data_IF_956986838239
#
_entry.id   IF_956986838239
#
_cell.length_a   1.000
_cell.length_b   1.000
_cell.length_c   1.000
_cell.angle_alpha   90.00
_cell.angle_beta   90.00
_cell.angle_gamma   90.00
#
_symmetry.space_group_name_H-M   'P 1'
#
loop_
_entity.id
_entity.type
_entity.pdbx_description
1 polymer ?
#
# COMPACT_ATOMS: atom_id res chain seq x y z
N UNK A 1 2.24 14.33 -1.82
CA UNK A 1 1.86 13.87 -0.20
C UNK A 1 1.29 12.35 -0.92
N UNK A 2 2.05 11.52 0.06
CA UNK A 2 2.02 10.65 -0.29
C UNK A 2 1.12 9.27 -0.02
N UNK A 3 0.41 9.31 1.35
CA UNK A 3 0.10 8.44 1.82
C UNK A 3 -1.80 9.37 2.40
N UNK A 4 -3.03 9.00 2.32
CA UNK A 4 -3.79 9.12 3.16
C UNK A 4 -4.42 8.79 4.10
N UNK A 5 -4.31 7.21 4.39
CA UNK A 5 -4.61 6.42 5.35
C UNK A 5 -3.83 5.10 5.78
N UNK A 6 -4.05 4.56 6.93
CA UNK A 6 -3.68 2.92 6.80
C UNK A 6 -4.61 2.23 7.19
N UNK A 7 -4.62 0.83 6.91
CA UNK A 7 -5.64 -0.26 6.63
C UNK A 7 -5.29 -1.76 7.17
N UNK A 8 -5.62 -2.95 8.07
CA UNK A 8 -5.24 -3.94 8.27
C UNK A 8 -6.43 -4.19 6.93
N UNK A 9 -5.79 -5.19 6.24
CA UNK A 9 -6.37 -5.99 5.71
C UNK A 9 -6.41 -7.76 5.78
N UNK A 10 -7.63 -8.49 5.54
CA UNK A 10 -7.40 -9.59 6.77
C UNK A 10 -8.38 -11.04 5.62
N UNK A 11 -7.86 -11.62 5.66
CA UNK A 11 -8.23 -13.30 5.08
C UNK A 11 -8.84 -13.40 5.82
N UNK A 12 -10.29 -13.46 5.62
CA UNK A 12 -11.37 -14.45 6.44
C UNK A 12 -11.30 -15.85 6.62
N UNK A 13 -10.40 -16.78 5.68
CA UNK A 13 -10.38 -17.63 6.04
C UNK A 13 -9.35 -18.11 6.76
N UNK A 14 -7.87 -17.44 7.08
CA UNK A 14 -6.77 -17.89 7.89
C UNK A 14 -6.88 -16.36 8.10
N UNK A 15 -6.61 -16.65 9.96
CA UNK A 15 -6.50 -15.63 10.61
C UNK A 15 -5.37 -14.64 10.55
N UNK A 16 -5.03 -13.94 9.66
CA UNK A 16 -3.93 -13.41 8.80
C UNK A 16 -4.00 -11.95 8.56
N UNK A 17 -3.25 -11.01 9.08
CA UNK A 17 -3.39 -9.82 9.00
C UNK A 17 -2.05 -9.31 8.18
N UNK A 18 -2.31 -8.40 7.35
CA UNK A 18 -1.48 -7.54 6.69
C UNK A 18 -1.89 -6.04 6.45
N UNK A 19 -0.60 -5.01 7.83
CA UNK A 19 -1.71 -3.84 7.09
C UNK A 19 -0.80 -2.56 6.43
N UNK A 20 -1.33 -2.17 5.64
CA UNK A 20 -1.09 -1.25 4.51
C UNK A 20 -1.39 0.02 4.75
N UNK A 21 -0.51 0.94 3.66
CA UNK A 21 -0.27 2.36 3.48
C UNK A 21 -1.23 2.29 2.42
N UNK A 22 -2.35 3.63 2.49
CA UNK A 22 -2.91 3.94 1.04
C UNK A 22 -2.85 4.93 0.58
N UNK A 23 -2.44 5.96 -0.61
CA UNK A 23 -3.07 4.46 -1.99
C UNK A 23 -1.64 3.58 -1.90
N UNK A 24 -1.56 2.73 -1.89
CA UNK A 24 -0.64 1.00 -2.15
C UNK A 24 -0.28 1.19 -3.83
N UNK A 25 0.71 1.04 -4.24
CA UNK A 25 1.15 0.82 -5.54
C UNK A 25 0.57 -0.69 -5.82
N UNK A 26 0.99 -0.89 -7.16
CA UNK A 26 0.66 -2.64 -7.18
C UNK A 26 1.09 -3.36 -6.60
N UNK A 27 2.57 -3.08 -6.48
CA UNK A 27 3.73 -3.83 -5.95
C UNK A 27 3.74 -4.05 -4.34
N UNK A 28 3.09 -3.50 -4.10
CA UNK A 28 2.46 -3.52 -2.28
C UNK A 28 1.29 -4.25 -2.42
N UNK A 29 0.36 -3.65 -3.06
CA UNK A 29 -1.02 -4.83 -2.98
C UNK A 29 -0.34 -6.06 -3.55
N UNK A 30 0.41 -6.69 -4.37
CA UNK A 30 0.49 -8.10 -4.89
C UNK A 30 1.18 -8.53 -3.77
N UNK A 31 2.15 -7.97 -3.02
CA UNK A 31 2.94 -8.44 -1.62
C UNK A 31 1.95 -8.63 -0.92
N UNK A 32 1.10 -8.23 -0.34
CA UNK A 32 0.06 -8.56 0.88
C UNK A 32 -0.99 -9.74 0.48
N UNK A 33 -1.22 -9.73 -0.97
CA UNK A 33 -1.66 -10.67 -1.39
C UNK A 33 -1.05 -12.18 -1.30
N UNK A 34 0.45 -12.21 -1.37
CA UNK A 34 1.19 -13.52 -1.47
C UNK A 34 1.26 -13.37 0.41
N UNK A 35 1.62 -12.73 0.97
CA UNK A 35 1.58 -12.86 2.36
C UNK A 35 -0.52 -13.05 3.24
N UNK A 36 -1.16 -12.68 2.67
CA UNK A 36 -2.47 -13.22 2.80
C UNK A 36 -2.75 -14.21 2.58
N UNK A 37 -2.17 -14.89 1.88
CA UNK A 37 -2.01 -16.48 0.97
C UNK A 37 -3.28 -16.94 0.67
N UNK A 38 -4.06 -15.73 -0.22
CA UNK A 38 -5.36 -15.73 -0.98
C UNK A 38 -5.15 -16.56 -1.76
N UNK A 39 -6.68 -17.83 -1.36
CA UNK A 39 -7.00 -18.70 -2.59
C UNK A 39 -7.63 -17.59 -3.62
N UNK A 40 -7.86 -18.57 -4.93
CA UNK A 40 -9.05 -17.97 -5.91
C UNK A 40 -9.82 -17.52 -5.22
N UNK A 41 -10.40 -16.02 -5.56
CA UNK A 41 -11.84 -16.07 -5.31
C UNK A 41 -12.48 -15.22 -3.99
N UNK A 42 -11.25 -15.40 -2.69
CA UNK A 42 -11.50 -15.24 -1.47
C UNK A 42 -11.52 -13.73 -1.39
N UNK A 43 -12.22 -13.41 -0.65
CA UNK A 43 -12.80 -12.05 -0.74
C UNK A 43 -11.53 -11.29 0.80
N UNK A 44 -11.06 -9.82 0.61
CA UNK A 44 -10.38 -9.39 1.26
C UNK A 44 -11.06 -8.21 2.44
N UNK A 45 -11.31 -8.97 3.66
CA UNK A 45 -11.58 -7.69 4.32
C UNK A 45 -10.70 -6.48 4.65
N UNK A 46 -11.01 -5.82 5.15
CA UNK A 46 -10.02 -4.31 5.92
C UNK A 46 -11.15 -3.98 6.88
N UNK A 47 -10.03 -3.05 7.44
CA UNK A 47 -10.48 -2.40 8.54
C UNK A 47 -9.45 -0.45 8.71
N UNK A 48 -10.28 0.08 9.68
CA UNK A 48 -9.24 0.86 9.49
C UNK A 48 -8.49 1.42 10.03
N UNK A 49 -7.28 1.14 10.52
CA UNK A 49 -6.41 1.87 11.74
C UNK A 49 -5.74 3.21 11.67
N UNK A 50 -6.11 4.12 10.76
CA UNK A 50 -5.47 5.23 11.09
C UNK A 50 -5.96 6.14 9.94
N UNK A 51 -6.76 6.95 10.03
CA UNK A 51 -7.38 7.53 9.07
C UNK A 51 -6.26 9.27 8.50
N UNK A 52 -5.60 9.17 8.95
CA UNK A 52 -3.91 10.29 8.65
C UNK A 52 -5.10 11.61 8.57
N UNK A 53 -5.10 12.18 7.47
CA UNK A 53 -5.58 13.47 7.44
C UNK A 53 -6.80 13.46 7.14
N UNK A 54 -7.77 12.52 7.04
CA UNK A 54 -8.87 12.68 6.88
C UNK A 54 -9.77 11.82 8.11
N UNK A 55 -9.59 12.69 9.15
CA UNK A 55 -10.76 12.12 10.18
C UNK A 55 -12.13 11.89 10.10
N UNK A 56 -12.72 13.13 8.84
CA UNK A 56 -13.79 12.93 8.82
C UNK A 56 -14.27 11.77 8.08
N UNK A 57 -13.60 10.92 7.64
CA UNK A 57 -14.48 9.68 7.36
C UNK A 57 -14.86 8.94 8.37
N UNK A 58 -14.41 9.36 9.83
CA UNK A 58 -15.07 8.78 10.74
C UNK A 58 -16.18 9.02 11.09
N UNK A 59 -17.50 8.41 11.49
CA UNK A 59 -17.41 7.12 11.87
C UNK A 59 -17.75 6.08 10.47
N UNK A 60 -17.87 7.25 9.31
CA UNK A 60 -19.03 6.39 7.94
C UNK A 60 -18.34 5.35 7.54
N UNK A 61 -16.64 5.10 7.69
CA UNK A 61 -15.88 4.36 6.46
C UNK A 61 -14.90 3.20 7.89
N UNK A 62 -15.23 2.15 8.60
CA UNK A 62 -14.50 1.99 9.79
C UNK A 62 -14.02 0.66 9.14
N UNK A 63 -14.70 -0.11 8.60
CA UNK A 63 -14.41 -1.26 7.76
C UNK A 63 -15.22 -1.85 6.84
N UNK A 64 -14.59 -2.75 5.79
CA UNK A 64 -15.55 -3.68 4.66
C UNK A 64 -14.84 -4.38 3.82
N UNK A 65 -15.76 -4.57 2.38
CA UNK A 65 -14.73 -5.87 1.67
C UNK A 65 -14.52 -4.64 0.85
N UNK A 66 -13.74 -5.13 -0.55
CA UNK A 66 -13.65 -4.83 -1.65
C UNK A 66 -12.44 -3.74 -1.78
N UNK A 67 -10.87 -3.92 -1.63
CA UNK A 67 -9.94 -3.09 -1.39
C UNK A 67 -9.69 -2.25 -2.50
N UNK A 68 -10.12 -2.66 -3.55
CA UNK A 68 -9.77 -1.70 -5.02
C UNK A 68 -10.43 -0.32 -4.95
N UNK A 69 -12.07 -0.60 -3.91
CA UNK A 69 -12.57 0.80 -4.10
C UNK A 69 -11.85 1.49 -3.24
N UNK A 70 -10.83 0.71 -1.97
CA UNK A 70 -10.73 1.74 -0.85
C UNK A 70 -9.15 2.26 -1.27
N UNK A 71 -8.36 1.52 -2.10
CA UNK A 71 -6.99 1.85 -2.83
C UNK A 71 -7.25 3.19 -3.43
N UNK A 72 -8.65 3.33 -4.60
CA UNK A 72 -8.75 4.17 -5.33
C UNK A 72 -9.67 5.46 -4.40
N UNK A 73 -10.00 5.18 -3.71
CA UNK A 73 -10.47 6.70 -2.29
C UNK A 73 -9.15 7.05 -2.11
N UNK A 74 -8.18 6.27 -1.66
CA UNK A 74 -6.71 6.39 -1.54
C UNK A 74 -6.72 7.74 -2.24
N UNK A 75 -6.40 7.64 -3.61
CA UNK A 75 -5.17 7.65 -4.54
C UNK A 75 -6.03 9.15 -4.93
N UNK A 76 -7.36 9.06 -5.07
CA UNK A 76 -8.14 10.35 -5.28
C UNK A 76 -8.25 11.45 -4.11
N UNK A 77 -8.24 10.95 -2.71
CA UNK A 77 -8.22 11.77 -1.41
C UNK A 77 -6.67 12.69 -1.74
N UNK A 78 -5.72 12.16 -2.12
CA UNK A 78 -4.35 12.41 -1.95
C UNK A 78 -4.11 13.22 -3.37
N UNK A 79 -5.00 13.24 -4.48
CA UNK A 79 -4.50 14.51 -5.58
C UNK A 79 -5.76 15.16 -4.91
N UNK A 80 -6.43 15.38 -3.89
CA UNK A 80 -7.35 16.88 -3.77
C UNK A 80 -6.73 17.80 -3.66
N UNK A 81 -6.86 19.56 -4.01
CA UNK A 81 -6.32 20.60 -3.43
C UNK A 81 -6.69 20.59 -2.14
N UNK A 82 -6.09 21.73 -1.40
CA UNK A 82 -6.53 22.62 0.15
C UNK A 82 -7.88 22.79 -0.04
N UNK A 83 -8.92 23.10 -1.47
CA UNK A 83 -10.14 23.89 -1.27
C UNK A 83 -10.88 22.62 -1.31
N UNK A 84 -10.53 21.53 -2.60
CA UNK A 84 -11.17 20.36 -2.68
C UNK A 84 -11.65 19.66 -1.62
N UNK A 85 -9.95 19.47 -0.75
CA UNK A 85 -9.86 18.67 0.36
C UNK A 85 -11.48 19.39 1.74
N UNK A 86 -11.73 21.14 1.87
CA UNK A 86 -12.56 21.69 2.53
C UNK A 86 -13.88 21.19 1.84
N UNK A 87 -14.42 21.22 0.60
CA UNK A 87 -15.53 20.75 0.56
C UNK A 87 -15.79 19.33 0.58
N UNK A 88 -14.74 18.81 0.27
CA UNK A 88 -14.98 17.39 0.70
C UNK A 88 -15.51 16.79 1.64
N UNK A 89 -14.81 17.54 3.36
CA UNK A 89 -15.08 17.72 3.98
C UNK A 89 -16.34 17.61 4.81
N UNK A 90 -16.66 18.74 4.18
CA UNK A 90 -17.97 19.47 4.11
C UNK A 90 -19.57 18.78 3.59
N UNK A 91 -19.00 18.23 2.34
CA UNK A 91 -19.86 17.06 1.72
C UNK A 91 -20.24 15.62 2.62
N UNK A 92 -19.26 15.29 3.05
CA UNK A 92 -19.11 14.30 3.91
C UNK A 92 -19.99 14.35 5.65
N UNK A 93 -19.58 16.04 5.62
CA UNK A 93 -20.32 15.92 6.70
C UNK A 93 -22.00 16.43 6.82
N UNK A 94 -22.45 16.50 5.55
CA UNK A 94 -23.93 17.03 4.93
C UNK A 94 -24.71 15.29 5.39
N UNK A 95 -23.71 14.15 5.37
CA UNK A 95 -23.92 13.10 4.82
C UNK A 95 -25.04 12.36 6.66
N UNK A 96 -24.00 13.04 7.43
CA UNK A 96 -24.33 13.07 8.67
C UNK A 96 -24.23 12.10 9.67
N UNK A 97 -22.67 12.11 9.33
CA UNK A 97 -22.35 10.31 10.28
C UNK A 97 -23.07 8.99 9.43
N UNK A 98 -23.76 9.00 8.50
CA UNK A 98 -23.66 7.82 7.66
C UNK A 98 -23.01 6.72 7.14
N UNK A 99 -22.83 5.58 7.19
CA UNK A 99 -21.68 4.92 6.94
C UNK A 99 -21.84 5.06 5.17
N UNK A 100 -20.75 4.72 4.85
CA UNK A 100 -20.47 5.08 3.54
C UNK A 100 -19.67 4.05 3.00
N UNK A 101 -19.98 3.56 1.61
CA UNK A 101 -18.67 2.33 1.01
C UNK A 101 -18.18 3.55 0.55
N UNK A 102 -16.66 3.20 -0.23
CA UNK A 102 -15.33 3.65 -0.71
C UNK A 102 -16.38 3.98 -2.12
N UNK A 103 -16.87 3.58 -2.74
CA UNK A 103 -17.57 4.62 -4.13
C UNK A 103 -18.27 5.60 -3.17
N UNK A 104 -19.06 5.77 -2.75
CA UNK A 104 -19.99 6.85 -2.20
C UNK A 104 -18.93 8.07 -1.78
N UNK A 105 -18.12 7.60 -1.37
CA UNK A 105 -17.04 8.73 -0.78
C UNK A 105 -16.19 9.24 -2.18
N UNK A 106 -15.92 8.21 -3.04
CA UNK A 106 -14.86 8.77 -4.44
C UNK A 106 -15.87 9.37 -5.17
N UNK A 107 -17.35 9.49 -4.96
CA UNK A 107 -18.03 10.21 -5.72
C UNK A 107 -18.55 11.86 -4.60
N UNK A 108 -18.54 12.01 -3.44
CA UNK A 108 -18.27 13.12 -3.00
C UNK A 108 -17.12 13.86 -3.52
N UNK A 109 -16.04 12.70 -3.60
CA UNK A 109 -14.95 13.71 -3.98
C UNK A 109 -14.63 14.50 -5.29
N UNK A 110 -15.44 13.61 -6.09
CA UNK A 110 -15.57 14.16 -7.42
C UNK A 110 -16.81 15.44 -7.35
N UNK A 111 -17.52 15.46 -6.83
CA UNK A 111 -18.33 16.88 -6.26
C UNK A 111 -17.98 17.50 -5.97
N UNK A 112 -16.90 17.27 -5.07
CA UNK A 112 -16.20 18.52 -4.02
C UNK A 112 -15.23 19.64 -5.28
N UNK A 113 -15.25 19.11 -6.34
CA UNK A 113 -14.98 20.50 -7.77
C UNK A 113 -16.15 21.29 -7.98
N UNK A 114 -17.42 21.11 -7.33
CA UNK A 114 -19.19 21.91 -7.65
C UNK A 114 -19.19 22.36 -6.50
N UNK A 115 -18.40 22.67 -5.52
CA UNK A 115 -18.58 23.14 -4.50
C UNK A 115 -18.36 24.96 -3.84
N UNK A 116 -18.88 25.93 -3.39
CA UNK A 116 -18.91 27.15 -3.16
C UNK A 116 -18.05 26.78 -2.10
N UNK A 117 -16.68 27.32 -1.76
CA UNK A 117 -16.21 27.18 -0.50
C UNK A 117 -15.93 28.53 0.51
N UNK A 118 -16.00 28.92 1.20
CA UNK A 118 -15.76 30.30 1.75
C UNK A 118 -14.70 29.60 2.96
N UNK A 119 -12.85 29.91 2.58
CA UNK A 119 -12.33 29.78 3.15
C UNK A 119 -12.57 30.50 4.35
N UNK A 120 -11.56 29.88 5.52
CA UNK A 120 -11.67 30.33 6.99
C UNK A 120 -12.64 31.01 7.89
N UNK A 121 -14.23 30.73 6.94
CA UNK A 121 -15.38 30.64 7.60
C UNK A 121 -15.92 29.36 8.46
N UNK A 122 -14.86 29.54 9.78
CA UNK A 122 -15.41 28.57 10.51
C UNK A 122 -16.32 28.36 11.81
N UNK A 123 -17.20 29.87 11.42
CA UNK A 123 -18.47 29.97 12.61
C UNK A 123 -19.35 31.15 11.97
N UNK A 124 -20.50 31.22 12.34
CA UNK A 124 -21.58 32.18 11.75
C UNK A 124 -21.33 33.61 11.65
N UNK A 125 -20.33 34.30 12.54
CA UNK A 125 -19.38 35.42 13.05
C UNK A 125 -17.98 35.63 11.30
N UNK A 126 -17.74 34.96 11.66
CA UNK A 126 -16.41 34.64 10.25
C UNK A 126 -17.39 34.61 9.35
N UNK A 127 -18.10 34.11 8.89
CA UNK A 127 -19.37 33.41 7.70
C UNK A 127 -19.78 35.23 7.69
N UNK A 128 -19.88 35.59 7.85
CA UNK A 128 -21.29 36.78 7.86
C UNK A 128 -19.89 38.00 7.54
N UNK A 129 -18.92 38.41 8.30
CA UNK A 129 -17.80 39.12 7.57
C UNK A 129 -17.20 38.71 6.15
N UNK A 130 -17.14 37.69 6.22
CA UNK A 130 -16.42 37.11 4.94
C UNK A 130 -17.19 37.62 3.39
N UNK A 131 -18.54 37.10 3.51
CA UNK A 131 -19.93 37.70 2.57
C UNK A 131 -20.60 38.94 2.88
N UNK A 132 -19.98 39.76 3.59
CA UNK A 132 -20.20 41.24 3.87
C UNK A 132 -19.40 41.82 2.94
N UNK A 133 -17.80 41.38 3.51
CA UNK A 133 -16.72 42.14 2.83
C UNK A 133 -16.60 41.52 1.29
N UNK A 134 -16.91 40.64 0.99
CA UNK A 134 -16.33 40.27 -0.55
C UNK A 134 -18.12 41.00 -1.63
N UNK A 135 -18.85 41.90 -0.85
CA UNK A 135 -20.25 42.14 -1.69
C UNK A 135 -21.41 41.55 -1.61
N UNK A 136 -20.86 40.01 -0.92
CA UNK A 136 -22.30 39.27 -1.32
C UNK A 136 -23.67 39.27 -0.78
N UNK A 137 -23.36 40.34 0.00
CA UNK A 137 -24.44 40.77 0.73
C UNK A 137 -24.96 42.14 0.00
N UNK A 138 -25.91 42.34 -0.39
CA UNK A 138 -26.21 43.66 -1.14
C UNK A 138 -26.85 44.81 -0.62
N UNK A 139 -27.46 44.33 0.98
CA UNK A 139 -27.94 45.50 1.92
C UNK A 139 -26.73 46.44 2.93
N UNK A 140 -25.65 45.70 2.76
CA UNK A 140 -24.68 46.02 3.22
C UNK A 140 -23.24 46.76 2.39
N UNK A 141 -23.72 46.61 1.21
CA UNK A 141 -22.53 46.60 -0.25
C UNK A 141 -22.24 48.64 0.09
N UNK A 142 -21.18 48.52 0.16
CA UNK A 142 -20.44 50.20 0.20
C UNK A 142 -20.50 50.52 1.32
N UNK A 143 -21.06 50.12 2.60
CA UNK A 143 -21.28 50.65 4.05
C UNK A 143 -20.13 51.32 4.44
N UNK A 144 -20.19 52.52 4.82
CA UNK A 144 -18.75 52.95 5.83
C UNK A 144 -17.57 51.88 6.68
N UNK A 145 -16.44 51.72 6.24
CA UNK A 145 -15.84 50.83 6.94
C UNK A 145 -15.88 51.34 8.67
N UNK A 146 -16.37 52.30 9.13
CA UNK A 146 -17.26 52.38 10.70
C UNK A 146 -18.40 52.00 11.25
N UNK A 147 -19.37 51.73 10.45
CA UNK A 147 -20.34 51.22 9.86
C UNK A 147 -20.15 49.91 9.47
N UNK A 148 -19.66 49.66 9.24
CA UNK A 148 -19.05 48.22 8.99
C UNK A 148 -18.77 47.41 10.18
N UNK A 149 -17.52 47.83 10.85
CA UNK A 149 -17.08 47.06 12.22
C UNK A 149 -18.35 47.11 13.26
N UNK A 150 -19.59 47.56 12.86
CA UNK A 150 -20.86 47.37 14.15
C UNK A 150 -21.73 46.46 13.39
N UNK A 151 -21.08 45.99 11.99
CA UNK A 151 -22.87 45.01 11.99
C UNK A 151 -22.41 43.75 12.39
N UNK A 152 -23.58 42.71 13.27
CA UNK A 152 -24.11 41.81 13.88
C UNK A 152 -23.65 40.58 12.63
N UNK A 153 -22.35 40.92 12.17
CA UNK A 153 -21.75 39.36 11.58
C UNK A 153 -22.34 38.47 12.03
N UNK A 154 -22.70 38.02 13.22
CA UNK A 154 -22.83 36.71 13.68
C UNK A 154 -24.45 36.45 12.81
N UNK A 155 -25.46 37.45 13.69
CA UNK A 155 -26.41 37.21 12.46
C UNK A 155 -27.24 37.05 10.83
N UNK A 156 -25.88 38.09 10.53
CA UNK A 156 -25.89 37.82 8.87
C UNK A 156 -25.20 36.07 8.84
N UNK A 157 -23.70 35.92 8.87
CA UNK A 157 -23.93 34.57 8.73
C UNK A 157 -24.56 33.59 9.02
N UNK A 158 -25.31 33.46 10.23
CA UNK A 158 -26.36 32.37 10.87
C UNK A 158 -27.41 32.82 9.23
N UNK A 159 -27.88 33.61 9.27
CA UNK A 159 -29.01 33.64 8.03
C UNK A 159 -28.40 33.46 6.73
N UNK A 160 -27.12 33.54 6.25
CA UNK A 160 -26.80 32.99 4.77
C UNK A 160 -26.37 31.33 4.80
N UNK A 161 -26.31 30.85 6.47
CA UNK A 161 -25.97 29.20 6.38
C UNK A 161 -27.03 28.65 6.39
N UNK A 162 -28.01 29.16 7.06
CA UNK A 162 -29.85 28.68 7.09
C UNK A 162 -30.20 28.89 5.45
N UNK A 163 -29.84 29.85 4.96
CA UNK A 163 -30.81 29.72 3.36
C UNK A 163 -30.09 29.10 2.67
N UNK A 164 -28.44 28.89 2.46
CA UNK A 164 -27.86 28.07 1.72
C UNK A 164 -27.68 26.90 2.16
N UNK A 165 -28.02 26.36 3.20
CA UNK A 165 -27.49 24.67 3.42
C UNK A 165 -26.51 24.65 3.54
N UNK A 166 -25.46 24.84 3.85
CA UNK A 166 -23.86 24.48 4.10
C UNK A 166 -23.76 24.30 5.34
N UNK A 167 -22.63 24.10 5.34
CA UNK A 167 -21.92 23.30 6.45
C UNK A 167 -20.43 24.09 6.87
N UNK A 168 -20.24 24.20 8.62
CA UNK A 168 -18.52 24.58 8.79
C UNK A 168 -17.77 23.49 8.90
N UNK A 169 -16.65 22.91 8.29
CA UNK A 169 -15.62 22.55 8.31
C UNK A 169 -13.98 23.21 9.37
N UNK A 170 -12.94 22.18 9.45
CA UNK A 170 -12.36 22.93 10.18
C UNK A 170 -11.48 23.98 9.55
N UNK A 171 -11.86 24.01 8.21
CA UNK A 171 -10.85 25.43 6.90
C UNK A 171 -11.77 26.22 6.17
N UNK A 172 -13.08 26.12 6.54
CA UNK A 172 -13.75 26.92 5.70
C UNK A 172 -15.55 26.53 6.14
N UNK A 173 -16.22 27.44 5.04
CA UNK A 173 -17.76 26.99 5.06
C UNK A 173 -17.62 26.58 3.90
N UNK A 174 -18.90 25.35 3.55
CA UNK A 174 -19.09 24.53 2.02
C UNK A 174 -20.37 24.79 1.94
N UNK A 175 -20.71 24.65 0.87
CA UNK A 175 -21.95 24.98 0.14
C UNK A 175 -22.34 24.12 -1.06
N UNK A 176 -22.70 22.84 -1.04
CA UNK A 176 -22.80 22.73 -2.71
C UNK A 176 -23.43 23.24 -3.76
N UNK A 177 -23.05 23.38 -4.74
CA UNK A 177 -23.85 24.22 -5.85
C UNK A 177 -25.01 24.15 -6.69
N UNK A 178 -25.50 22.37 -6.26
CA UNK A 178 -26.21 22.06 -6.97
C UNK A 178 -26.68 21.52 -8.07
N UNK A 179 -25.52 22.10 -9.05
CA UNK A 179 -25.25 21.60 -10.57
C UNK A 179 -24.34 20.63 -10.82
N UNK A 180 -24.01 19.40 -9.93
CA UNK A 180 -23.24 18.64 -9.97
C UNK A 180 -24.07 17.50 -10.49
N UNK A 181 -24.27 16.28 -11.28
CA UNK A 181 -24.53 15.62 -11.63
C UNK A 181 -23.82 13.81 -11.41
N UNK A 182 -24.40 12.82 -10.88
CA UNK A 182 -22.98 11.71 -11.07
C UNK A 182 -23.08 11.40 -12.33
N UNK A 183 -21.87 10.97 -12.95
CA UNK A 183 -21.48 10.02 -13.58
C UNK A 183 -22.26 8.34 -13.53
N UNK A 184 -23.44 8.35 -14.28
CA UNK A 184 -23.72 7.14 -14.51
C UNK A 184 -22.88 6.13 -15.14
N UNK A 185 -23.01 4.93 -14.31
CA UNK A 185 -22.43 3.69 -14.71
C UNK A 185 -20.95 3.31 -14.30
N UNK A 186 -20.56 3.43 -12.97
CA UNK A 186 -19.13 3.32 -12.62
C UNK A 186 -18.73 2.02 -12.66
N UNK A 187 -18.02 1.43 -13.63
CA UNK A 187 -17.56 -0.37 -13.42
C UNK A 187 -16.93 -0.55 -11.87
N UNK A 188 -17.26 -1.71 -12.04
CA UNK A 188 -16.38 -2.11 -10.55
C UNK A 188 -15.28 -1.87 -10.63
N UNK A 189 -14.76 -1.21 -9.44
CA UNK A 189 -13.02 -1.09 -9.26
C UNK A 189 -12.55 -2.42 -9.02
N UNK A 190 -11.54 -2.67 -9.85
CA UNK A 190 -11.06 -4.20 -10.37
C UNK A 190 -9.56 -3.84 -9.48
N UNK A 191 -9.10 -4.77 -8.69
CA UNK A 191 -7.28 -4.54 -8.45
C UNK A 191 -6.22 -3.93 -9.39
N UNK A 192 -5.59 -3.39 -9.02
CA UNK A 192 -4.52 -2.93 -9.94
C UNK A 192 -3.97 -4.70 -10.50
N UNK A 193 -3.70 -3.55 -11.92
CA UNK A 193 -2.84 -5.44 -12.96
C UNK A 193 -1.73 -5.37 -12.15
N UNK A 194 -1.79 -6.71 -12.18
CA UNK A 194 0.17 -7.19 -11.73
C UNK A 194 1.00 -6.54 -12.03
N UNK A 195 2.17 -5.70 -11.87
CA UNK A 195 3.03 -4.92 -12.26
C UNK A 195 4.06 -5.80 -13.40
N UNK A 196 4.29 -5.30 -14.63
CA UNK A 196 4.61 -6.05 -15.82
C UNK A 196 6.09 -6.02 -15.51
N UNK A 197 6.77 -5.59 -14.82
CA UNK A 197 8.44 -5.85 -14.05
C UNK A 197 8.28 -6.21 -12.67
N UNK A 198 9.55 -6.43 -12.20
CA UNK A 198 9.93 -6.74 -11.06
C UNK A 198 10.29 -5.22 -10.23
N UNK A 199 11.18 -4.86 -10.91
CA UNK A 199 11.30 -3.48 -10.18
C UNK A 199 10.92 -2.18 -10.97
N UNK A 200 10.43 -0.48 -10.48
CA UNK A 200 9.91 -0.16 -10.90
C UNK A 200 11.14 1.08 -10.26
N UNK A 201 11.71 2.37 -11.71
CA UNK A 201 12.80 3.19 -10.77
C UNK A 201 11.92 4.44 -11.74
N UNK A 202 11.57 5.59 -10.61
CA UNK A 202 11.82 6.96 -11.61
C UNK A 202 12.86 7.48 -11.29
N UNK A 203 13.83 7.78 -12.21
CA UNK A 203 14.78 8.78 -12.27
C UNK A 203 14.45 10.25 -12.51
N UNK A 204 15.20 11.04 -11.75
CA UNK A 204 16.00 12.28 -12.62
C UNK A 204 17.04 12.36 -12.81
N UNK A 205 17.09 13.14 -14.37
CA UNK A 205 18.20 12.92 -15.64
C UNK A 205 18.18 13.91 -15.72
N UNK A 206 19.37 15.11 -14.95
CA UNK A 206 19.12 17.10 -14.75
C UNK A 206 17.77 17.17 -14.69
N UNK A 207 17.32 17.87 -15.56
CA UNK A 207 15.77 18.24 -15.35
C UNK A 207 14.94 17.79 -15.58
N UNK A 208 15.52 16.34 -16.72
CA UNK A 208 14.08 15.45 -16.94
C UNK A 208 13.92 14.43 -16.27
N UNK A 209 12.73 14.00 -16.18
CA UNK A 209 11.81 12.69 -15.70
C UNK A 209 12.04 11.23 -16.59
N UNK A 210 12.45 10.43 -15.84
CA UNK A 210 12.70 8.92 -16.67
C UNK A 210 12.06 8.22 -15.97
N UNK A 211 11.13 7.26 -16.83
CA UNK A 211 10.75 5.76 -15.80
C UNK A 211 11.19 4.75 -16.64
N UNK A 212 11.79 3.56 -15.50
CA UNK A 212 12.44 2.86 -16.17
C UNK A 212 11.83 1.23 -15.48
N UNK A 213 11.42 0.08 -15.89
CA UNK A 213 10.50 -0.95 -15.42
C UNK A 213 11.37 -2.01 -15.79
N UNK A 214 12.24 -2.94 -15.09
CA UNK A 214 12.94 -3.92 -14.73
C UNK A 214 12.43 -4.85 -15.18
N UNK A 215 13.02 -5.66 -15.86
CA UNK A 215 13.90 -6.35 -16.72
C UNK A 215 13.78 -5.51 -17.68
N UNK A 216 14.54 -4.75 -17.98
CA UNK A 216 14.38 -3.75 -19.37
C UNK A 216 15.76 -4.19 -20.70
N UNK A 217 15.56 -3.89 -21.47
CA UNK A 217 16.31 -4.34 -22.65
C UNK A 217 17.00 -2.67 -23.20
N UNK A 218 15.95 -2.04 -24.35
CA UNK A 218 16.02 -1.18 -25.00
C UNK A 218 16.48 0.01 -24.27
N UNK A 219 15.16 -0.29 -23.68
CA UNK A 219 14.47 1.14 -22.39
C UNK A 219 15.83 1.13 -21.59
N UNK A 220 16.64 0.56 -20.97
CA UNK A 220 17.71 0.60 -19.86
C UNK A 220 19.12 1.21 -21.46
N UNK A 221 19.07 1.00 -22.27
CA UNK A 221 19.92 1.31 -22.98
C UNK A 221 19.60 3.13 -23.42
N UNK A 222 18.58 3.50 -23.65
CA UNK A 222 17.95 4.58 -23.90
C UNK A 222 18.10 5.55 -22.66
N UNK A 223 18.03 4.92 -21.47
CA UNK A 223 17.99 5.65 -19.71
C UNK A 223 19.53 5.65 -19.68
N UNK A 224 20.23 4.79 -20.16
CA UNK A 224 21.95 5.29 -20.04
C UNK A 224 22.92 6.16 -20.52
N UNK A 225 22.22 6.03 -22.26
CA UNK A 225 22.92 7.11 -23.11
C UNK A 225 22.13 8.83 -22.04
N UNK A 226 21.35 8.88 -22.03
CA UNK A 226 21.03 9.87 -21.56
C UNK A 226 21.88 10.41 -20.13
N UNK A 227 21.86 9.06 -19.60
CA UNK A 227 22.71 9.56 -18.32
C UNK A 227 23.80 9.75 -18.56
N UNK A 228 24.49 9.41 -19.51
CA UNK A 228 26.09 9.79 -19.97
C UNK A 228 25.85 11.07 -20.39
N UNK A 229 24.98 11.33 -21.33
CA UNK A 229 24.74 12.44 -21.60
C UNK A 229 24.66 13.95 -20.85
N UNK A 230 24.05 13.53 -19.55
CA UNK A 230 23.76 14.59 -18.64
C UNK A 230 24.85 14.81 -17.07
N UNK A 231 25.78 13.80 -17.16
CA UNK A 231 26.30 12.96 -16.48
C UNK A 231 25.86 12.35 -14.99
N UNK A 232 26.42 11.51 -14.45
CA UNK A 232 25.90 10.32 -13.56
C UNK A 232 25.57 11.75 -12.09
N UNK A 233 26.84 12.40 -11.95
CA UNK A 233 26.11 13.18 -10.90
C UNK A 233 25.02 14.10 -10.16
N UNK A 234 24.24 14.38 -11.88
CA UNK A 234 23.18 14.95 -12.13
C UNK A 234 22.08 14.02 -12.42
N UNK A 235 22.16 12.59 -11.97
CA UNK A 235 21.16 11.41 -11.66
C UNK A 235 21.01 11.17 -10.74
N UNK A 236 19.84 10.80 -10.11
CA UNK A 236 19.10 9.75 -9.11
C UNK A 236 18.22 9.31 -9.44
N UNK A 237 17.77 8.61 -8.64
CA UNK A 237 16.56 7.43 -8.29
C UNK A 237 15.78 8.40 -7.33
N UNK A 238 14.19 8.56 -7.88
CA UNK A 238 14.01 9.65 -7.01
C UNK A 238 12.59 8.74 -6.03
N UNK A 239 12.09 7.28 -7.07
CA UNK A 239 11.44 6.33 -6.27
C UNK A 239 11.47 5.06 -6.95
N UNK A 240 11.20 4.05 -5.97
CA UNK A 240 12.01 2.10 -6.31
C UNK A 240 10.83 1.88 -5.57
N UNK A 241 9.88 0.87 -6.51
CA UNK A 241 9.13 -0.04 -6.23
C UNK A 241 9.83 -1.36 -6.71
N UNK A 242 9.28 -2.19 -5.88
CA UNK A 242 9.45 -3.52 -6.14
C UNK A 242 8.95 -4.72 -5.65
N UNK A 243 9.17 -5.65 -6.54
CA UNK A 243 8.32 -7.23 -5.83
C UNK A 243 8.70 -7.75 -4.77
N UNK A 244 9.77 -7.54 -4.70
CA UNK A 244 10.29 -7.95 -3.66
C UNK A 244 11.01 -7.00 -2.67
N UNK A 245 10.31 -6.75 -1.48
CA UNK A 245 9.99 -5.22 -0.71
C UNK A 245 11.18 -5.65 0.41
N UNK A 246 11.80 -6.70 0.56
CA UNK A 246 12.43 -7.01 1.80
C UNK A 246 14.13 -6.32 0.70
N UNK A 247 14.31 -5.50 -0.09
CA UNK A 247 15.73 -4.82 -0.89
C UNK A 247 15.31 -3.51 -0.75
N UNK A 248 16.19 -2.96 -0.01
CA UNK A 248 16.98 -1.51 0.25
C UNK A 248 16.31 -0.73 -0.85
N UNK A 249 15.56 0.06 -0.96
CA UNK A 249 15.60 1.60 -1.99
C UNK A 249 16.90 1.97 -2.17
N UNK A 250 17.80 1.95 -1.49
CA UNK A 250 19.04 2.79 -1.31
C UNK A 250 20.07 1.91 -1.75
N UNK A 251 19.84 0.51 -2.55
CA UNK A 251 20.38 -0.22 -3.78
C UNK A 251 20.37 0.37 -4.77
N UNK A 252 19.19 0.66 -5.46
CA UNK A 252 18.41 1.52 -6.69
C UNK A 252 19.28 2.60 -6.71
N UNK A 253 20.78 2.80 -7.41
CA UNK A 253 21.41 3.59 -7.81
C UNK A 253 21.39 3.94 -9.29
N UNK A 254 21.78 4.82 -9.94
CA UNK A 254 21.65 5.18 -11.02
C UNK A 254 22.87 4.41 -11.62
N UNK A 255 24.52 4.34 -10.62
CA UNK A 255 25.23 3.27 -10.92
C UNK A 255 25.14 1.73 -10.52
N UNK A 256 23.87 1.09 -10.73
CA UNK A 256 23.38 -0.13 -10.12
C UNK A 256 22.67 -0.40 -10.95
N UNK A 257 22.12 0.12 -11.91
CA UNK A 257 20.90 0.20 -12.79
C UNK A 257 21.33 -1.58 -13.38
N UNK A 258 22.38 -1.71 -14.35
CA UNK A 258 22.85 -3.01 -14.89
C UNK A 258 22.63 -4.41 -13.76
N UNK A 259 23.38 -3.98 -12.46
CA UNK A 259 23.25 -5.51 -11.55
C UNK A 259 21.39 -5.22 -10.53
N UNK A 260 20.88 -4.48 -11.05
CA UNK A 260 19.47 -4.42 -10.63
C UNK A 260 18.42 -5.07 -12.22
N UNK A 261 19.23 -4.91 -13.18
CA UNK A 261 18.54 -5.80 -14.57
C UNK A 261 18.68 -7.14 -14.08
N UNK A 262 20.11 -7.40 -14.22
CA UNK A 262 20.37 -8.86 -13.95
C UNK A 262 19.49 -9.70 -12.83
N UNK A 263 19.77 -8.82 -11.92
CA UNK A 263 18.49 -9.39 -10.57
C UNK A 263 17.31 -9.45 -11.03
N UNK A 264 16.71 -8.63 -11.44
CA UNK A 264 15.56 -8.37 -12.23
C UNK A 264 14.98 -9.41 -12.97
N UNK A 265 15.90 -9.94 -14.52
CA UNK A 265 15.94 -11.25 -14.95
C UNK A 265 16.24 -12.50 -14.35
N UNK A 266 17.25 -12.71 -13.13
CA UNK A 266 16.96 -13.65 -12.26
C UNK A 266 15.94 -13.84 -11.95
N UNK A 267 15.14 -13.16 -10.93
CA UNK A 267 13.93 -12.93 -10.15
C UNK A 267 13.04 -13.66 -10.99
N UNK A 268 12.48 -12.97 -12.64
CA UNK A 268 11.95 -13.38 -13.64
C UNK A 268 12.00 -14.94 -13.81
N UNK A 269 12.88 -15.52 -14.12
CA UNK A 269 13.58 -16.57 -14.92
C UNK A 269 12.93 -18.22 -12.70
N UNK A 270 12.93 -17.17 -12.03
CA UNK A 270 12.74 -18.19 -10.72
C UNK A 270 11.37 -18.19 -11.05
N UNK A 271 10.90 -16.71 -10.87
CA UNK A 271 8.98 -16.83 -10.86
C UNK A 271 8.16 -17.34 -11.78
N UNK A 272 8.82 -17.87 -13.20
CA UNK A 272 8.30 -18.16 -14.25
C UNK A 272 8.66 -19.94 -13.99
N UNK A 273 9.36 -20.46 -13.19
CA UNK A 273 9.59 -22.01 -12.78
C UNK A 273 9.00 -22.61 -11.66
N UNK A 274 8.59 -21.80 -11.01
CA UNK A 274 7.82 -22.36 -9.85
C UNK A 274 7.12 -21.19 -9.52
N UNK A 275 5.91 -21.11 -8.87
CA UNK A 275 5.06 -19.91 -8.13
C UNK A 275 5.43 -19.84 -7.18
N UNK A 276 5.73 -20.61 -6.12
CA UNK A 276 5.92 -20.17 -5.17
C UNK A 276 7.71 -19.64 -4.96
N UNK A 277 8.56 -20.31 -5.61
CA UNK A 277 10.08 -19.97 -5.64
C UNK A 277 9.99 -18.54 -5.43
N UNK A 278 9.53 -17.43 -6.16
CA UNK A 278 9.53 -15.71 -5.42
C UNK A 278 8.92 -15.48 -4.31
N UNK A 279 8.18 -16.09 -4.09
CA UNK A 279 7.36 -16.17 -2.27
C UNK A 279 8.43 -16.80 -1.25
N UNK A 280 9.10 -17.86 -1.84
CA UNK A 280 10.54 -18.32 -0.96
C UNK A 280 11.35 -18.01 -1.02
N UNK A 281 12.04 -16.66 -2.02
CA UNK A 281 12.65 -16.04 -2.26
C UNK A 281 12.42 -14.76 -1.03
N UNK A 282 11.34 -14.43 -0.90
CA UNK A 282 11.03 -13.12 0.27
C UNK A 282 11.46 -13.58 1.70
N UNK A 283 10.72 -14.85 1.58
CA UNK A 283 10.91 -15.43 2.85
C UNK A 283 12.14 -15.78 3.48
N UNK A 284 13.01 -15.95 2.66
CA UNK A 284 14.62 -16.65 3.00
C UNK A 284 15.11 -14.93 3.42
N UNK A 285 15.16 -13.84 2.45
CA UNK A 285 15.41 -12.56 2.28
C UNK A 285 14.70 -12.22 3.76
N UNK A 286 13.76 -12.20 4.87
CA UNK A 286 13.15 -11.58 5.58
C UNK A 286 13.94 -11.74 6.78
N UNK A 287 14.95 -13.23 6.49
CA UNK A 287 15.53 -13.71 8.02
C UNK A 287 17.06 -13.85 7.68
N UNK A 288 17.71 -13.35 6.61
CA UNK A 288 18.82 -13.71 6.03
C UNK A 288 19.31 -12.05 5.91
N UNK A 289 20.31 -12.34 6.63
CA UNK A 289 21.54 -10.83 6.68
C UNK A 289 22.52 -10.71 5.10
N UNK A 290 21.16 -10.43 4.34
CA UNK A 290 21.74 -9.88 3.15
C UNK A 290 22.64 -8.17 3.14
N UNK A 291 23.59 -8.11 2.33
CA UNK A 291 24.31 -6.66 2.63
C UNK A 291 24.12 -5.81 1.13
N UNK A 292 24.16 -6.70 0.41
CA UNK A 292 24.23 -5.98 -1.12
C UNK A 292 23.27 -6.88 -2.12
N UNK A 293 23.43 -6.14 -3.65
CA UNK A 293 22.82 -6.54 -4.46
C UNK A 293 23.28 -7.79 -4.41
N UNK A 294 24.58 -8.71 -4.78
CA UNK A 294 25.74 -9.49 -5.08
C UNK A 294 25.20 -10.72 -4.28
N UNK A 295 25.03 -10.54 -2.88
CA UNK A 295 24.33 -11.49 -2.42
C UNK A 295 22.92 -12.06 -2.24
N UNK A 296 22.03 -10.92 -2.74
CA UNK A 296 20.55 -11.09 -3.01
C UNK A 296 20.64 -11.90 -4.57
N UNK A 297 21.66 -11.92 -5.17
CA UNK A 297 21.60 -12.27 -6.14
C UNK A 297 22.51 -13.87 -6.36
N UNK A 298 23.25 -14.10 -5.46
CA UNK A 298 23.90 -15.15 -4.86
C UNK A 298 22.57 -16.03 -4.37
N UNK A 299 21.64 -15.59 -3.68
CA UNK A 299 20.56 -16.10 -2.78
C UNK A 299 19.69 -17.41 -4.03
N UNK A 300 19.76 -16.05 -5.22
CA UNK A 300 18.96 -16.65 -6.00
C UNK A 300 19.32 -17.98 -6.42
N UNK A 301 20.17 -18.63 -6.35
CA UNK A 301 20.79 -20.29 -6.89
C UNK A 301 21.22 -20.99 -5.87
N UNK A 302 20.92 -20.48 -4.53
CA UNK A 302 20.80 -21.29 -3.04
C UNK A 302 19.57 -21.39 -2.43
N UNK A 303 18.51 -21.55 -2.77
CA UNK A 303 17.18 -21.42 -2.60
C UNK A 303 16.67 -22.84 -2.19
N UNK A 304 17.24 -23.77 -2.82
CA UNK A 304 17.42 -25.37 -2.89
C UNK A 304 18.21 -26.16 -1.35
N UNK A 305 18.49 -24.93 -0.59
CA UNK A 305 18.57 -24.97 0.61
C UNK A 305 18.19 -24.91 1.66
N UNK A 306 16.48 -24.61 1.49
CA UNK A 306 15.42 -23.92 2.39
C UNK A 306 14.43 -24.85 1.85
N UNK A 307 13.26 -24.67 2.40
CA UNK A 307 11.73 -25.28 2.29
C UNK A 307 10.72 -24.39 2.67
N UNK A 308 9.98 -23.99 2.02
CA UNK A 308 8.73 -23.03 2.47
C UNK A 308 7.54 -23.92 2.91
N UNK A 309 6.99 -23.75 4.01
CA UNK A 309 5.60 -24.07 4.15
C UNK A 309 4.65 -23.29 3.83
N UNK A 310 4.07 -22.61 2.78
CA UNK A 310 3.26 -21.14 2.70
C UNK A 310 2.00 -21.45 3.13
N UNK A 311 1.54 -22.32 3.35
CA UNK A 311 0.09 -22.63 4.00
C UNK A 311 -0.26 -22.27 5.46
N UNK A 312 1.20 -22.48 6.08
CA UNK A 312 1.48 -22.11 7.72
C UNK A 312 1.63 -21.06 8.07
N UNK A 313 0.83 -20.01 8.43
CA UNK A 313 0.99 -18.81 9.29
C UNK A 313 0.93 -18.35 10.30
N UNK A 314 1.22 -19.28 11.24
CA UNK A 314 0.80 -19.49 12.58
C UNK A 314 1.50 -20.73 13.30
N UNK A 315 2.19 -20.53 14.54
CA UNK A 315 2.61 -21.73 15.40
C UNK A 315 1.21 -23.31 15.43
N UNK A 316 0.15 -22.84 15.65
CA UNK A 316 -1.29 -23.39 14.86
C UNK A 316 -1.20 -24.11 14.02
N UNK A 317 -1.23 -23.63 12.69
CA UNK A 317 -0.94 -23.88 11.40
C UNK A 317 0.44 -25.19 11.13
N UNK A 318 1.12 -24.96 12.02
CA UNK A 318 2.45 -26.05 12.00
C UNK A 318 1.98 -27.23 12.77
N UNK A 319 1.35 -27.24 13.81
CA UNK A 319 0.73 -28.09 14.51
C UNK A 319 -0.23 -28.71 14.21
N UNK A 320 -1.14 -28.23 13.18
CA UNK A 320 -2.23 -28.76 12.75
C UNK A 320 -1.87 -29.68 10.93
N UNK A 321 -0.37 -29.07 10.80
CA UNK A 321 -0.39 -29.63 9.48
C UNK A 321 0.66 -30.70 9.67
N UNK A 322 1.56 -30.99 10.63
CA UNK A 322 2.23 -32.18 11.12
C UNK A 322 1.60 -33.32 12.00
N UNK A 323 -0.12 -32.92 12.33
CA UNK A 323 -1.32 -33.64 13.35
C UNK A 323 -1.45 -34.31 11.80
N UNK A 324 -2.08 -33.95 10.83
CA UNK A 324 -2.88 -34.17 9.95
C UNK A 324 -1.82 -34.87 8.77
N UNK A 325 -0.77 -34.80 8.61
CA UNK A 325 0.62 -35.71 8.05
C UNK A 325 1.01 -37.01 9.13
N UNK A 326 0.66 -36.87 10.22
CA UNK A 326 0.73 -37.94 10.78
C UNK A 326 0.17 -39.14 11.19
N UNK A 327 -1.48 -38.50 11.54
CA UNK A 327 -2.52 -39.47 11.55
C UNK A 327 -3.98 -39.35 11.00
N UNK A 328 -3.63 -38.54 9.67
CA UNK A 328 -4.94 -38.16 8.57
C UNK A 328 -5.67 -36.96 9.11
N UNK A 329 -6.39 -36.67 8.52
CA UNK A 329 -7.81 -35.34 8.60
C UNK A 329 -8.39 -35.61 9.83
N UNK A 330 -9.26 -36.61 9.61
CA UNK A 330 -10.21 -36.98 10.41
C UNK A 330 -9.94 -36.94 12.14
N UNK A 331 -8.91 -37.62 12.44
CA UNK A 331 -8.52 -37.77 13.90
C UNK A 331 -7.32 -36.89 14.21
N UNK A 332 -6.66 -35.67 13.22
CA UNK A 332 -6.50 -34.85 13.66
C UNK A 332 -7.11 -33.45 14.23
N UNK A 333 -8.20 -32.98 13.20
CA UNK A 333 -9.56 -32.37 13.70
C UNK A 333 -9.97 -32.88 14.65
N UNK A 334 -10.19 -33.88 15.13
CA UNK A 334 -11.08 -34.03 16.77
C UNK A 334 -9.86 -33.67 17.64
N UNK A 335 -8.46 -34.12 17.18
CA UNK A 335 -7.56 -33.85 18.52
C UNK A 335 -7.03 -32.36 18.53
N UNK A 336 -7.42 -31.57 17.32
CA UNK A 336 -7.04 -30.25 17.59
C UNK A 336 -7.93 -29.11 18.26
N UNK A 337 -9.52 -29.67 18.75
CA UNK A 337 -10.10 -29.00 19.90
C UNK A 337 -9.71 -29.47 21.29
N UNK A 338 -8.73 -30.51 21.23
CA UNK A 338 -8.31 -30.56 22.86
C UNK A 338 -6.74 -30.53 23.19
N UNK A 339 -6.29 -29.86 21.68
CA UNK A 339 -4.67 -29.63 22.07
C UNK A 339 -3.94 -27.96 22.41
N UNK A 340 -3.05 -28.22 23.28
CA UNK A 340 -2.28 -26.67 22.92
C UNK A 340 -1.78 -26.58 21.89
N UNK A 341 -2.27 -26.27 20.15
CA UNK A 341 -1.58 -26.07 19.30
C UNK A 341 -1.08 -24.96 18.91
N UNK A 342 -1.05 -23.93 19.74
CA UNK A 342 0.43 -23.19 19.41
C UNK A 342 1.87 -23.46 20.44
N UNK A 343 1.53 -24.02 21.66
CA UNK A 343 2.73 -24.72 22.28
C UNK A 343 3.44 -25.60 21.72
N UNK A 344 2.48 -26.64 21.13
CA UNK A 344 3.10 -28.06 20.62
C UNK A 344 3.82 -27.27 18.97
N UNK A 345 2.96 -26.03 18.16
CA UNK A 345 3.56 -25.50 16.96
C UNK A 345 4.73 -24.84 17.50
N UNK A 346 5.35 -24.40 18.22
CA UNK A 346 6.45 -23.20 18.39
C UNK A 346 7.14 -24.84 18.92
N UNK A 347 7.52 -25.40 19.43
CA UNK A 347 8.25 -26.87 19.96
C UNK A 347 8.52 -27.38 18.14
N UNK A 348 7.64 -27.60 17.90
CA UNK A 348 7.69 -27.84 15.85
C UNK A 348 8.91 -27.26 15.21
N UNK A 349 8.55 -25.88 15.26
CA UNK A 349 9.42 -24.87 14.31
C UNK A 349 10.62 -24.76 15.15
N UNK A 350 10.68 -24.96 17.07
CA UNK A 350 12.23 -24.66 17.07
C UNK A 350 13.17 -25.93 17.01
N UNK A 351 12.24 -27.40 16.80
CA UNK A 351 12.72 -28.72 16.54
C UNK A 351 13.39 -28.72 14.88
N UNK A 352 12.53 -28.02 13.99
CA UNK A 352 12.96 -28.22 12.72
C UNK A 352 14.40 -27.20 12.18
N UNK A 353 14.55 -25.94 13.50
CA UNK A 353 15.40 -25.24 13.15
C UNK A 353 14.78 -24.08 12.11
N UNK A 354 13.52 -23.94 12.07
CA UNK A 354 12.25 -23.13 11.38
C UNK A 354 12.45 -21.55 12.13
N UNK A 355 11.57 -21.19 10.98
CA UNK A 355 11.30 -19.49 11.45
C UNK A 355 10.03 -18.94 10.59
N UNK A 356 9.19 -18.65 11.20
CA UNK A 356 7.75 -18.33 10.72
C UNK A 356 8.31 -16.64 10.31
N UNK A 357 7.92 -17.09 9.11
CA UNK A 357 8.24 -15.36 8.32
C UNK A 357 6.67 -15.02 8.08
N UNK A 358 6.59 -13.69 7.42
CA UNK A 358 5.54 -13.52 6.76
C UNK A 358 4.61 -14.00 5.46
N UNK A 359 5.75 -14.88 5.01
CA UNK A 359 5.27 -15.91 3.91
C UNK A 359 5.26 -17.32 4.26
N UNK A 360 5.16 -17.51 5.69
CA UNK A 360 5.07 -18.94 6.10
C UNK A 360 6.20 -19.64 6.61
N UNK A 361 6.21 -20.72 6.87
CA UNK A 361 7.29 -21.24 7.97
C UNK A 361 8.71 -22.24 6.63
N UNK A 362 9.45 -21.21 7.28
CA UNK A 362 10.63 -22.01 6.67
C UNK A 362 11.49 -22.65 7.70
N UNK A 363 12.32 -23.37 6.80
CA UNK A 363 13.12 -24.59 7.51
C UNK A 363 14.49 -24.98 6.31
N UNK A 364 15.40 -25.33 7.12
CA UNK A 364 16.66 -25.59 5.91
C UNK A 364 16.10 -27.08 5.58
N UNK A 365 17.11 -27.84 4.17
CA UNK A 365 17.17 -28.78 4.03
C UNK A 365 17.81 -29.78 4.22
N UNK A 366 19.05 -28.83 5.23
CA UNK A 366 19.27 -29.62 5.90
C UNK A 366 19.24 -29.74 7.46
N UNK A 367 18.21 -29.36 7.53
CA UNK A 367 17.96 -29.62 9.29
C UNK A 367 18.58 -28.56 10.03
N UNK A 368 19.57 -27.73 9.88
CA UNK A 368 20.44 -26.74 10.39
C UNK A 368 19.24 -25.16 10.62
N UNK A 369 19.46 -24.85 11.63
CA UNK A 369 18.62 -23.06 12.51
C UNK A 369 18.91 -22.36 10.53
N UNK A 370 17.35 -22.02 10.20
CA UNK A 370 17.44 -20.57 9.21
C UNK A 370 18.76 -19.31 9.47
N UNK A 371 18.44 -19.18 10.47
CA UNK A 371 19.81 -18.21 10.53
C UNK A 371 21.40 -18.65 10.15
N UNK A 372 21.95 -19.79 10.94
CA UNK A 372 23.21 -20.60 10.23
C UNK A 372 23.69 -19.99 8.86
N UNK A 373 24.42 -19.69 8.87
CA UNK A 373 25.15 -19.33 7.76
C UNK A 373 25.12 -20.74 6.54
N UNK A 374 24.34 -20.67 5.35
CA UNK A 374 24.98 -21.67 4.47
C UNK A 374 26.11 -22.31 4.19
N UNK A 375 26.61 -23.74 3.99
CA UNK A 375 28.14 -23.51 3.97
C UNK A 375 28.61 -23.54 2.58
N UNK A 376 29.86 -23.15 2.38
CA UNK A 376 30.32 -22.64 0.84
C UNK A 376 29.95 -24.01 0.24
N UNK A 377 29.33 -23.25 -1.52
CA UNK A 377 29.38 -24.37 -2.37
C UNK A 377 30.50 -24.86 -2.82
N UNK A 378 29.83 -26.23 -3.04
CA UNK A 378 31.63 -27.19 -3.27
C UNK A 378 31.64 -26.65 -4.61
N UNK A 379 33.29 -25.79 -4.68
CA UNK A 379 33.93 -25.47 -5.79
C UNK A 379 33.93 -26.96 -6.35
N UNK A 380 33.31 -26.61 -7.84
CA UNK A 380 33.77 -27.56 -8.96
C UNK A 380 34.92 -27.83 -9.38
N UNK A 381 36.16 -28.00 -8.51
CA UNK A 381 37.35 -28.37 -8.29
C UNK A 381 37.45 -29.36 -9.35
N UNK A 382 38.87 -28.77 -10.35
CA UNK A 382 38.69 -29.44 -11.74
C UNK A 382 39.14 -31.02 -11.92
N UNK A 383 38.68 -32.19 -12.34
CA UNK A 383 38.76 -32.98 -12.76
C UNK A 383 40.40 -33.23 -12.93
N UNK A 384 41.30 -33.41 -12.52
CA UNK A 384 42.58 -33.27 -13.02
C UNK A 384 42.30 -34.91 -13.36
N UNK A 385 42.79 -34.86 -14.46
CA UNK A 385 42.80 -36.42 -15.12
C UNK A 385 44.27 -36.94 -14.98
N UNK A 386 44.51 -37.65 -13.63
CA UNK A 386 45.24 -38.81 -13.40
C UNK A 386 45.91 -39.36 -15.27
N UNK A 387 46.53 -39.05 -16.04
CA UNK A 387 46.92 -40.22 -17.14
C UNK A 387 47.77 -40.98 -16.41
N UNK A 388 46.95 -42.28 -16.36
CA UNK A 388 47.98 -43.60 -16.27
C UNK A 388 47.53 -44.32 -17.85
#
# INVERSE_FOLDING_TARGET
>A
MDKAFTVSLCNPDKDTYVTLELPADPYAVLDAWERLRLAPDTRVEWEMEDYGEFPVLFPGLQSGEGFPALNALAERLTSLDSRQRTAFEGLVKLQDGRPMEPDALITLSEQAKHCQVAPEATDDASLGRVYAANGSIPEVKDVPDKVFELLDFQLLGRRIRQSAGGVFTRQGYVVPDGNWKPTEGQEPRIAPEAPTGFFRLELRLGEERAELTLPAGQELVEVRERMEAVGLPNCAVTAFHSRVPQLPAAWATPERLDTLNCLAIRLMVLAERDSLALIKYKAVLEVSSISSLEDAMALTERLDAYNLNWAAASPEDVARGELRRSMGEENADLLCWYLNLYGYGEALIQQYGGELTDYGLLTRADGQPVQKPLPPQPTRGGVQMEMR
#
